data_IF_093144424765
#
_entry.id   IF_093144424765
#
_cell.length_a   1.000
_cell.length_b   1.000
_cell.length_c   1.000
_cell.angle_alpha   90.00
_cell.angle_beta   90.00
_cell.angle_gamma   90.00
#
_symmetry.space_group_name_H-M   'P 1'
#
loop_
_entity.id
_entity.type
_entity.pdbx_description
1 polymer ?
#
# COMPACT_ATOMS: atom_id res chain seq x y z
N UNK A 1 3.70 -14.99 -27.67
CA UNK A 1 3.69 -14.03 -27.12
C UNK A 1 4.39 -13.56 -25.75
N UNK A 2 4.94 -12.86 -25.48
CA UNK A 2 5.33 -12.63 -23.63
C UNK A 2 4.98 -11.02 -23.77
N UNK A 3 4.20 -10.63 -22.78
CA UNK A 3 4.31 -9.49 -22.65
C UNK A 3 4.54 -9.24 -20.83
N UNK A 4 4.94 -7.88 -20.74
CA UNK A 4 5.40 -7.49 -19.56
C UNK A 4 4.93 -6.25 -19.21
N UNK A 5 4.75 -6.32 -17.94
CA UNK A 5 3.79 -5.20 -17.52
C UNK A 5 3.93 -4.56 -15.99
N UNK A 6 4.79 -3.38 -16.61
CA UNK A 6 5.13 -2.68 -15.35
C UNK A 6 4.56 -1.05 -14.90
N UNK A 7 4.47 -0.67 -13.77
CA UNK A 7 4.04 0.26 -12.81
C UNK A 7 5.18 1.53 -12.45
N UNK A 8 5.11 2.29 -13.24
CA UNK A 8 6.13 3.63 -12.60
C UNK A 8 5.80 4.43 -11.63
N UNK A 9 6.21 4.28 -10.43
CA UNK A 9 5.90 5.36 -9.31
C UNK A 9 7.09 6.74 -9.65
N UNK A 10 6.32 7.69 -9.44
CA UNK A 10 7.01 9.25 -9.55
C UNK A 10 6.89 10.00 -8.54
N UNK A 11 8.04 10.41 -7.92
CA UNK A 11 7.96 11.12 -6.69
C UNK A 11 7.60 12.49 -7.26
N UNK A 12 7.09 13.24 -6.38
CA UNK A 12 6.70 14.81 -6.72
C UNK A 12 7.83 15.60 -7.11
N UNK A 13 9.54 15.35 -6.64
CA UNK A 13 10.50 16.08 -6.49
C UNK A 13 11.00 15.84 -8.50
N UNK A 14 10.38 14.83 -8.62
CA UNK A 14 10.54 14.59 -10.17
C UNK A 14 12.29 13.56 -10.37
N UNK A 15 13.13 13.46 -9.14
CA UNK A 15 14.24 12.93 -9.25
C UNK A 15 14.60 11.19 -9.10
N UNK A 16 13.32 11.20 -8.72
CA UNK A 16 12.50 9.52 -8.31
C UNK A 16 12.08 8.96 -9.67
N UNK A 17 12.45 7.88 -10.01
CA UNK A 17 10.93 7.09 -10.62
C UNK A 17 11.38 5.75 -10.18
N UNK A 18 10.85 4.62 -9.62
CA UNK A 18 10.43 3.74 -9.32
C UNK A 18 9.95 2.49 -10.07
N UNK A 19 10.36 1.88 -11.14
CA UNK A 19 10.20 0.69 -11.83
C UNK A 19 9.99 -0.74 -11.72
N UNK A 20 8.89 -1.02 -11.43
CA UNK A 20 8.53 -2.50 -10.77
C UNK A 20 7.24 -2.72 -11.85
N UNK A 21 8.19 -4.59 -11.96
CA UNK A 21 7.26 -4.93 -12.94
C UNK A 21 6.31 -5.66 -11.87
N UNK A 22 4.67 -5.93 -12.22
CA UNK A 22 4.13 -6.10 -11.30
C UNK A 22 3.39 -7.26 -12.15
N UNK A 23 3.62 -7.44 -13.24
CA UNK A 23 2.79 -8.84 -13.94
C UNK A 23 3.63 -9.57 -15.45
N UNK A 24 3.65 -10.93 -15.53
CA UNK A 24 4.38 -11.08 -17.14
C UNK A 24 2.78 -11.93 -17.47
N UNK A 25 2.65 -11.60 -18.44
CA UNK A 25 1.56 -12.98 -19.38
C UNK A 25 2.34 -13.29 -20.66
N UNK A 26 2.28 -14.71 -20.53
CA UNK A 26 2.89 -15.07 -21.76
C UNK A 26 1.39 -16.15 -22.48
N UNK A 27 1.56 -15.85 -23.80
CA UNK A 27 0.53 -16.59 -24.83
C UNK A 27 1.09 -17.71 -26.06
N UNK A 28 0.67 -18.76 -26.50
CA UNK A 28 1.19 -19.13 -27.46
C UNK A 28 0.20 -18.52 -28.72
N UNK A 29 0.11 -19.34 -29.76
CA UNK A 29 -0.90 -18.97 -30.97
C UNK A 29 -2.81 -18.49 -30.67
N UNK A 30 -2.64 -17.51 -30.83
CA UNK A 30 -3.88 -17.03 -31.00
C UNK A 30 -5.20 -18.09 -31.10
N UNK A 31 -5.97 -18.03 -29.80
CA UNK A 31 -7.21 -18.39 -29.50
C UNK A 31 -8.46 -17.92 -29.19
N UNK A 32 -9.68 -18.48 -29.07
CA UNK A 32 -10.55 -17.32 -28.80
C UNK A 32 -10.60 -17.26 -27.40
N UNK A 33 -9.99 -18.11 -26.89
CA UNK A 33 -10.05 -18.45 -25.23
C UNK A 33 -8.84 -17.34 -24.44
N UNK A 34 -8.01 -17.37 -25.53
CA UNK A 34 -6.65 -16.52 -24.79
C UNK A 34 -6.57 -14.94 -25.66
N UNK A 35 -7.52 -14.67 -26.11
CA UNK A 35 -8.11 -12.97 -26.72
C UNK A 35 -8.04 -12.41 -25.40
N UNK A 36 -7.17 -11.42 -25.28
CA UNK A 36 -7.27 -10.53 -23.96
C UNK A 36 -6.31 -11.00 -22.76
N UNK A 37 -7.01 -10.15 -21.87
CA UNK A 37 -6.99 -10.19 -20.07
C UNK A 37 -7.90 -11.71 -19.76
N UNK A 38 -7.56 -13.03 -19.29
CA UNK A 38 -8.26 -13.83 -18.19
C UNK A 38 -8.59 -12.92 -17.26
N UNK A 39 -9.84 -13.29 -16.50
CA UNK A 39 -10.66 -12.73 -15.34
C UNK A 39 -9.70 -13.27 -14.49
N UNK A 40 -8.60 -13.92 -14.05
CA UNK A 40 -8.09 -14.65 -12.84
C UNK A 40 -6.84 -13.47 -13.07
N UNK A 41 -5.99 -13.42 -14.80
CA UNK A 41 -5.23 -12.47 -14.77
C UNK A 41 -5.15 -10.80 -14.66
N UNK A 42 -6.69 -10.43 -14.74
CA UNK A 42 -7.37 -9.10 -14.77
C UNK A 42 -7.22 -8.77 -13.19
N UNK A 43 -7.89 -9.97 -12.16
CA UNK A 43 -7.35 -10.13 -10.74
C UNK A 43 -6.48 -9.40 -9.94
N UNK A 44 -5.53 -10.43 -10.74
CA UNK A 44 -3.87 -10.21 -10.14
C UNK A 44 -3.69 -9.19 -10.53
N UNK A 45 -3.61 -8.60 -11.98
CA UNK A 45 -3.42 -7.55 -12.17
C UNK A 45 -3.82 -6.28 -10.75
N UNK A 46 -4.68 -6.04 -11.02
CA UNK A 46 -5.56 -5.14 -9.97
C UNK A 46 -5.00 -5.48 -8.63
N UNK A 47 -4.75 -6.50 -8.36
CA UNK A 47 -4.42 -6.95 -6.88
C UNK A 47 -3.00 -5.81 -6.97
N UNK A 48 -2.29 -6.31 -7.66
CA UNK A 48 -0.67 -5.81 -7.45
C UNK A 48 -0.83 -4.24 -7.93
N UNK A 49 -1.43 -3.81 -8.73
CA UNK A 49 -1.44 -2.58 -8.74
C UNK A 49 -2.07 -1.58 -7.41
N UNK A 50 -3.07 -2.25 -6.88
CA UNK A 50 -3.47 -1.74 -5.76
C UNK A 50 -2.41 -1.57 -4.55
N UNK A 51 -1.47 -2.83 -4.58
CA UNK A 51 -0.81 -3.26 -3.26
C UNK A 51 -0.09 -2.10 -4.00
N UNK A 52 0.98 -2.12 -4.92
CA UNK A 52 2.33 -0.73 -5.12
C UNK A 52 1.43 0.33 -4.44
N UNK A 53 0.27 0.41 -5.02
CA UNK A 53 -0.46 2.28 -4.79
C UNK A 53 -0.35 2.22 -3.11
N UNK A 54 -1.36 0.97 -2.54
CA UNK A 54 -1.40 1.75 -0.89
C UNK A 54 -0.19 1.82 -0.36
N UNK A 55 1.03 1.14 -0.59
CA UNK A 55 2.09 1.20 -0.12
C UNK A 55 2.87 2.44 -0.27
N UNK A 56 2.70 2.84 -1.57
CA UNK A 56 3.48 4.50 -1.30
C UNK A 56 2.22 5.20 -0.37
N UNK A 57 1.07 5.07 -0.81
CA UNK A 57 0.35 6.09 0.12
C UNK A 57 0.80 5.82 1.93
N UNK A 58 1.06 4.84 2.03
CA UNK A 58 1.21 4.40 3.67
C UNK A 58 2.27 4.95 4.04
N UNK A 59 3.47 4.71 2.89
CA UNK A 59 5.01 5.50 3.32
C UNK A 59 4.86 6.98 3.09
N UNK A 60 4.19 7.35 2.80
CA UNK A 60 3.98 9.12 2.39
C UNK A 60 3.44 9.32 3.65
N UNK A 61 2.34 8.79 4.05
CA UNK A 61 0.97 8.88 4.95
C UNK A 61 2.20 9.08 6.56
N UNK A 62 3.29 8.11 6.19
CA UNK A 62 4.19 7.62 7.69
C UNK A 62 4.84 8.47 7.91
N UNK A 63 5.30 9.25 7.05
CA UNK A 63 6.18 10.11 6.94
C UNK A 63 5.42 11.58 7.46
N UNK A 64 4.47 11.63 7.29
CA UNK A 64 3.69 13.09 7.92
C UNK A 64 3.33 13.13 9.61
N UNK A 65 3.32 11.32 9.76
CA UNK A 65 3.26 11.39 11.20
C UNK A 65 4.33 11.46 11.85
N UNK A 66 5.70 11.62 11.05
CA UNK A 66 7.09 11.50 12.32
C UNK A 66 7.41 12.92 13.01
N UNK A 67 6.49 13.85 13.58
CA UNK A 67 6.35 14.69 14.05
C UNK A 67 5.54 14.49 15.02
N UNK A 68 5.53 15.20 16.14
CA UNK A 68 4.47 15.44 17.27
C UNK A 68 3.41 16.92 16.97
N UNK A 69 2.97 16.41 16.63
CA UNK A 69 1.62 17.44 16.07
C UNK A 69 1.76 18.48 17.53
N UNK A 70 1.88 18.39 18.85
CA UNK A 70 1.72 19.86 19.87
C UNK A 70 3.34 20.10 19.96
N UNK A 71 4.31 19.72 19.80
CA UNK A 71 5.60 20.76 19.92
C UNK A 71 6.69 20.12 18.88
N UNK A 72 5.99 19.51 18.01
CA UNK A 72 7.04 19.45 16.31
C UNK A 72 8.53 18.81 16.57
N UNK A 73 8.61 17.94 17.90
CA UNK A 73 9.63 17.08 17.86
C UNK A 73 9.53 15.70 17.36
N UNK A 74 10.34 15.51 16.66
CA UNK A 74 10.57 14.31 16.12
C UNK A 74 10.04 12.64 16.95
N UNK A 75 9.27 12.11 16.09
CA UNK A 75 8.71 10.66 17.01
C UNK A 75 9.57 9.34 17.09
N UNK A 76 10.17 8.88 17.90
CA UNK A 76 10.68 7.49 18.32
C UNK A 76 9.96 6.73 17.08
N UNK A 77 10.38 5.95 16.11
CA UNK A 77 10.36 4.38 16.09
C UNK A 77 10.40 3.23 16.85
N UNK A 78 9.74 2.78 17.03
CA UNK A 78 9.29 1.50 17.82
C UNK A 78 9.51 0.41 17.18
N UNK A 79 8.90 0.12 16.52
CA UNK A 79 8.60 -1.54 15.63
C UNK A 79 7.54 -0.97 13.96
N UNK A 80 8.12 -1.77 13.02
CA UNK A 80 7.35 -2.08 11.71
C UNK A 80 6.58 -3.14 12.16
N UNK A 81 5.16 -2.80 11.63
CA UNK A 81 3.69 -4.10 11.74
C UNK A 81 3.35 -4.09 10.32
N UNK A 82 2.93 -5.01 9.91
CA UNK A 82 2.14 -5.40 8.72
C UNK A 82 0.56 -5.31 9.37
N UNK A 83 -0.16 -4.56 8.72
CA UNK A 83 -1.62 -4.96 8.59
C UNK A 83 -1.95 -5.30 7.12
N UNK A 84 -3.24 -6.17 7.58
CA UNK A 84 -3.75 -6.60 6.71
C UNK A 84 -5.16 -5.71 5.80
N UNK A 85 -5.40 -5.19 4.91
CA UNK A 85 -6.27 -4.33 4.50
C UNK A 85 -6.91 -5.18 2.98
N UNK A 86 -8.26 -5.55 3.33
CA UNK A 86 -8.85 -6.26 2.61
C UNK A 86 -10.23 -5.23 1.35
N UNK A 87 -9.73 -5.88 0.27
CA UNK A 87 -9.87 -5.34 -1.19
C UNK A 87 -10.93 -5.58 -2.22
N UNK A 88 -11.79 -5.40 -2.82
CA UNK A 88 -12.31 -6.21 -3.84
C UNK A 88 -11.52 -7.13 -4.70
N UNK A 89 -10.05 -6.46 -4.52
CA UNK A 89 -9.32 -7.78 -5.49
C UNK A 89 -8.31 -8.17 -4.67
N UNK A 90 -8.17 -8.27 -3.64
CA UNK A 90 -7.47 -9.28 -2.57
C UNK A 90 -7.12 -8.54 -1.42
N UNK A 91 -6.12 -9.11 -0.93
CA UNK A 91 -5.92 -8.88 0.88
C UNK A 91 -4.32 -8.01 0.77
N UNK A 92 -4.37 -6.64 0.76
CA UNK A 92 -2.70 -6.09 0.87
C UNK A 92 -2.42 -5.87 1.94
N UNK A 93 -1.36 -6.39 2.16
CA UNK A 93 -0.38 -6.78 3.48
C UNK A 93 0.65 -5.21 3.52
N UNK A 94 0.36 -4.29 3.91
CA UNK A 94 0.65 -2.95 4.16
C UNK A 94 2.20 -3.08 5.61
N UNK A 95 3.49 -2.42 5.19
CA UNK A 95 4.08 -2.71 6.12
C UNK A 95 3.77 -0.89 6.99
N UNK A 96 3.25 -0.96 8.11
CA UNK A 96 3.30 0.17 9.13
C UNK A 96 4.45 0.55 9.60
N UNK A 97 4.65 1.28 10.21
CA UNK A 97 5.72 1.97 11.36
C UNK A 97 4.73 2.46 13.12
N UNK A 98 5.46 1.50 13.62
CA UNK A 98 4.48 1.89 15.05
C UNK A 98 5.60 3.11 15.74
N UNK A 99 5.02 4.20 15.87
CA UNK A 99 5.47 5.37 17.09
C UNK A 99 5.64 5.35 18.02
N UNK A 100 6.43 5.82 19.13
CA UNK A 100 6.83 6.12 20.39
C UNK A 100 5.82 7.65 20.56
N UNK A 101 4.94 7.62 21.47
CA UNK A 101 4.34 8.94 21.87
C UNK A 101 5.25 9.93 22.23
N UNK A 102 5.04 11.03 22.20
CA UNK A 102 5.82 12.29 22.18
C UNK A 102 5.88 12.34 23.78
N UNK A 103 6.91 12.38 24.63
CA UNK A 103 6.71 12.86 26.26
C UNK A 103 5.81 14.30 26.53
N UNK A 104 5.86 15.09 25.43
CA UNK A 104 5.19 16.91 26.06
C UNK A 104 3.86 16.58 26.30
N UNK A 105 2.84 15.37 26.05
CA UNK A 105 1.73 15.34 26.39
C UNK A 105 1.37 13.61 27.02
N UNK A 106 0.44 13.43 28.42
CA UNK A 106 0.21 12.28 28.55
C UNK A 106 -0.43 11.25 27.69
N UNK A 107 -0.37 10.50 27.60
CA UNK A 107 -0.73 9.39 26.79
C UNK A 107 -1.16 7.96 27.47
N UNK A 108 -2.26 7.50 26.90
CA UNK A 108 -2.67 6.42 27.43
C UNK A 108 -2.10 5.03 27.22
N UNK A 109 -0.92 5.00 26.30
CA UNK A 109 -0.30 3.96 25.75
C UNK A 109 0.65 4.85 25.69
N UNK A 110 2.20 3.96 25.39
CA UNK A 110 3.41 4.34 24.85
C UNK A 110 3.77 4.69 23.80
N UNK A 111 3.06 3.91 22.99
CA UNK A 111 2.72 3.99 21.23
C UNK A 111 1.94 3.49 20.20
N UNK A 112 1.73 4.35 18.93
CA UNK A 112 0.50 4.26 18.67
C UNK A 112 1.04 3.94 17.12
N UNK A 113 0.28 3.16 16.14
CA UNK A 113 0.37 3.10 15.30
C UNK A 113 -0.62 4.00 14.05
N UNK A 114 -0.22 4.63 13.46
CA UNK A 114 -0.61 6.18 12.56
C UNK A 114 -1.42 5.45 12.02
N UNK A 115 -1.07 4.37 10.56
CA UNK A 115 -1.69 3.47 9.66
C UNK A 115 -2.78 2.83 10.70
N UNK A 116 -2.24 1.73 11.08
CA UNK A 116 -3.99 1.38 11.97
C UNK A 116 -4.73 2.04 12.60
N UNK A 117 -4.46 3.18 12.67
CA UNK A 117 -5.95 4.14 13.47
C UNK A 117 -6.05 5.23 12.32
N UNK A 118 -6.06 5.06 10.93
CA UNK A 118 -6.73 6.03 10.03
C UNK A 118 -7.35 5.03 9.09
N UNK A 119 -6.62 3.17 9.27
CA UNK A 119 -7.87 2.49 8.62
C UNK A 119 -8.44 1.36 9.88
N UNK A 120 -8.93 1.81 10.79
CA UNK A 120 -9.65 1.04 11.70
C UNK A 120 -10.42 -0.32 11.08
N UNK A 121 -11.58 -0.30 9.73
CA UNK A 121 -12.07 -1.34 9.35
C UNK A 121 -11.50 -2.38 8.84
N UNK A 122 -10.05 -1.85 8.12
CA UNK A 122 -9.05 -3.06 7.53
C UNK A 122 -9.96 -3.57 6.29
N UNK A 123 -10.79 -2.71 6.02
CA UNK A 123 -11.61 -3.40 4.52
C UNK A 123 -11.74 -1.80 3.80
N UNK A 124 -12.02 -2.28 2.46
CA UNK A 124 -12.44 -0.73 1.08
C UNK A 124 -13.88 -0.66 1.02
N UNK A 125 -14.38 0.34 0.89
CA UNK A 125 -15.76 0.56 1.06
C UNK A 125 -16.40 -0.25 -0.13
N UNK A 126 -15.59 -0.28 -1.32
CA UNK A 126 -16.40 -1.10 -2.52
C UNK A 126 -16.08 -2.51 -2.34
N UNK A 127 -15.42 -3.11 -1.46
CA UNK A 127 -15.63 -4.29 -0.98
C UNK A 127 -17.15 -4.97 -0.22
N UNK A 128 -17.46 -3.64 0.81
CA UNK A 128 -18.80 -3.86 1.62
C UNK A 128 -19.75 -3.87 0.70
N UNK A 129 -19.45 -3.21 -0.52
CA UNK A 129 -20.92 -2.58 -1.15
C UNK A 129 -21.08 -3.99 -2.44
N UNK A 130 -20.13 -5.13 -3.31
CA UNK A 130 -20.21 -5.73 -3.82
C UNK A 130 -20.08 -7.40 -3.43
#
# INVERSE_FOLDING_TARGET
>A
MKVKIQIVVESDNGDSQVVQEIMQIERGALQPENLGLKLAEAKTLLQNIQHTLAEQQVAEYSQQQELCLHCSQKLLHKDKRTIVYRTLFGKLHLQCPRLFHCPCQEQPTRSFNPVANLLPERTSRELLYL
#
